data_IF_783584247651
#
_entry.id   IF_783584247651
#
_cell.length_a   1.000
_cell.length_b   1.000
_cell.length_c   1.000
_cell.angle_alpha   90.00
_cell.angle_beta   90.00
_cell.angle_gamma   90.00
#
_symmetry.space_group_name_H-M   'P 1'
#
loop_
_entity.id
_entity.type
_entity.pdbx_description
1 polymer ?
#
# COMPACT_ATOMS: atom_id res chain seq x y z
N UNK A 1 9.81 9.82 19.88
CA UNK A 1 9.85 9.87 18.60
C UNK A 1 8.34 11.15 18.39
N UNK A 2 8.47 11.81 17.26
CA UNK A 2 7.33 12.68 16.65
C UNK A 2 6.73 13.07 15.50
N UNK A 3 6.00 13.41 14.95
CA UNK A 3 5.10 13.89 13.61
C UNK A 3 6.76 14.82 13.32
N UNK A 4 6.91 15.81 13.89
CA UNK A 4 7.74 16.82 13.65
C UNK A 4 9.38 15.78 13.52
N UNK A 5 10.23 15.52 14.11
CA UNK A 5 11.14 14.25 14.17
C UNK A 5 11.14 13.68 13.13
N UNK A 6 9.96 13.01 12.35
CA UNK A 6 9.65 12.01 11.43
C UNK A 6 9.78 12.57 9.90
N UNK A 7 9.27 13.82 10.26
CA UNK A 7 9.22 14.90 8.75
C UNK A 7 10.22 15.65 8.55
N UNK A 8 11.61 15.83 9.53
CA UNK A 8 12.95 16.13 9.61
C UNK A 8 13.27 14.77 8.79
N UNK A 9 13.21 13.86 9.32
CA UNK A 9 14.24 12.93 9.01
C UNK A 9 13.52 12.03 7.29
N UNK A 10 12.48 12.49 6.93
CA UNK A 10 12.59 12.50 5.49
C UNK A 10 12.99 13.57 5.08
N UNK A 11 12.84 14.78 5.23
CA UNK A 11 13.87 15.38 4.35
C UNK A 11 15.29 15.22 4.46
N UNK A 12 15.98 14.67 5.11
CA UNK A 12 17.22 13.97 4.86
C UNK A 12 17.21 12.94 4.34
N UNK A 13 16.52 12.07 4.09
CA UNK A 13 15.99 10.72 3.49
C UNK A 13 15.84 10.95 2.03
N UNK A 14 15.26 12.05 1.99
CA UNK A 14 15.20 12.15 0.67
C UNK A 14 16.42 12.81 -1.08
N UNK A 15 17.15 12.77 -0.06
CA UNK A 15 19.02 13.08 -0.93
C UNK A 15 19.39 11.65 -1.13
N UNK A 16 18.96 10.47 -0.25
CA UNK A 16 19.75 9.47 -0.51
C UNK A 16 18.99 8.48 -1.75
N UNK A 17 19.60 7.76 -2.22
CA UNK A 17 18.72 6.55 -3.49
C UNK A 17 17.96 5.37 -2.50
N UNK A 18 16.98 5.83 -1.45
CA UNK A 18 16.63 4.88 -0.90
C UNK A 18 14.84 5.37 -0.94
N UNK A 19 13.71 4.42 -1.10
CA UNK A 19 12.59 4.68 -0.97
C UNK A 19 11.88 4.42 0.91
N UNK A 20 10.84 5.95 0.56
CA UNK A 20 10.65 6.13 1.98
C UNK A 20 9.03 5.58 2.13
N UNK A 21 8.15 5.07 3.10
CA UNK A 21 6.56 4.93 2.82
C UNK A 21 6.68 5.16 4.63
N UNK A 22 5.54 6.35 4.80
CA UNK A 22 4.86 6.22 6.17
C UNK A 22 4.49 5.42 6.40
N UNK A 23 4.43 4.38 7.34
CA UNK A 23 3.11 3.50 7.85
C UNK A 23 2.44 3.64 8.87
N UNK A 24 3.10 4.68 9.88
CA UNK A 24 2.28 4.89 10.97
C UNK A 24 2.38 6.55 11.52
N UNK A 25 1.31 6.88 12.18
CA UNK A 25 2.35 8.20 12.52
C UNK A 25 3.28 8.51 12.73
N UNK A 26 4.31 8.12 13.06
CA UNK A 26 5.83 7.94 13.65
C UNK A 26 6.38 7.28 13.25
N UNK A 27 5.90 6.14 12.28
CA UNK A 27 7.00 5.05 11.76
C UNK A 27 7.01 5.63 10.43
N UNK A 28 8.61 5.13 9.70
CA UNK A 28 8.87 5.71 8.47
C UNK A 28 9.73 4.12 7.86
N UNK A 29 9.33 3.45 6.87
CA UNK A 29 10.02 2.23 6.12
C UNK A 29 10.85 2.70 5.32
N UNK A 30 12.15 2.43 5.28
CA UNK A 30 13.20 2.25 4.35
C UNK A 30 13.59 0.97 4.32
N UNK A 31 13.47 1.25 2.53
CA UNK A 31 14.43 0.38 1.82
C UNK A 31 14.73 1.11 0.33
N UNK A 32 15.51 -0.29 -0.09
CA UNK A 32 16.41 0.44 -1.38
C UNK A 32 16.07 1.16 -2.41
N UNK A 33 16.57 1.65 -3.13
CA UNK A 33 15.14 1.96 -4.00
C UNK A 33 14.92 1.36 -4.98
N UNK A 34 13.32 1.54 -5.48
CA UNK A 34 12.55 0.50 -6.23
C UNK A 34 12.25 -0.48 -5.97
N UNK A 35 12.68 -1.25 -4.47
CA UNK A 35 12.05 -2.08 -3.86
C UNK A 35 11.03 -1.66 -3.24
N UNK A 36 9.93 -2.33 -3.38
CA UNK A 36 8.19 -1.30 -2.88
C UNK A 36 7.52 -2.57 -3.18
N UNK A 37 6.50 -2.33 -2.72
CA UNK A 37 4.92 -3.10 -2.61
C UNK A 37 4.93 -3.16 -4.27
N UNK A 38 4.63 -2.10 -4.86
CA UNK A 38 4.25 -2.02 -6.22
C UNK A 38 4.94 -2.54 -6.92
N UNK A 39 6.55 -2.48 -6.98
CA UNK A 39 7.56 -3.46 -7.63
C UNK A 39 6.93 -4.69 -7.62
N UNK A 40 7.07 -5.24 -6.22
CA UNK A 40 6.97 -6.40 -6.27
C UNK A 40 5.27 -7.06 -6.47
N UNK A 41 3.98 -5.93 -6.44
CA UNK A 41 3.27 -6.10 -7.22
C UNK A 41 3.37 -7.04 -9.16
N UNK A 42 4.25 -6.00 -9.32
CA UNK A 42 4.26 -5.91 -10.77
C UNK A 42 5.19 -7.92 -11.16
N UNK A 43 6.28 -7.53 -10.42
CA UNK A 43 7.25 -9.02 -10.28
C UNK A 43 6.28 -10.33 -10.26
N UNK A 44 5.15 -10.29 -9.35
CA UNK A 44 4.80 -11.27 -9.35
C UNK A 44 3.81 -11.70 -10.26
N UNK A 45 3.14 -10.35 -10.78
CA UNK A 45 2.18 -10.59 -12.03
C UNK A 45 2.84 -11.05 -13.15
N UNK A 46 4.36 -10.69 -13.11
CA UNK A 46 4.75 -10.91 -14.36
C UNK A 46 4.83 -12.54 -14.58
N UNK A 47 5.49 -13.03 -13.11
CA UNK A 47 6.11 -14.61 -12.88
C UNK A 47 4.88 -15.71 -12.91
N UNK A 48 3.79 -15.29 -12.78
CA UNK A 48 2.37 -15.78 -12.38
C UNK A 48 1.83 -15.81 -13.99
N UNK A 49 1.88 -14.86 -15.26
CA UNK A 49 1.54 -14.51 -15.96
C UNK A 49 -0.02 -14.02 -15.66
N UNK A 50 -0.20 -13.42 -15.11
CA UNK A 50 -1.83 -12.99 -14.62
C UNK A 50 -1.14 -11.14 -15.04
N UNK A 51 -2.43 -10.72 -16.30
CA UNK A 51 -2.42 -9.51 -16.31
C UNK A 51 -2.47 -8.61 -14.92
N UNK A 52 -1.55 -7.92 -14.73
CA UNK A 52 -1.48 -6.16 -13.88
C UNK A 52 -3.01 -5.94 -13.40
N UNK A 53 -4.42 -5.74 -14.68
CA UNK A 53 -5.54 -5.18 -14.36
C UNK A 53 -5.97 -6.64 -13.87
N UNK A 54 -5.64 -7.24 -13.72
CA UNK A 54 -6.43 -8.44 -13.14
C UNK A 54 -6.40 -9.06 -11.42
N UNK A 55 -5.57 -8.43 -10.96
CA UNK A 55 -4.78 -8.19 -9.60
C UNK A 55 -5.88 -7.39 -8.58
N UNK A 56 -6.06 -7.61 -7.57
CA UNK A 56 -7.11 -6.59 -6.20
C UNK A 56 -5.67 -6.57 -5.45
N UNK A 57 -5.60 -5.28 -5.14
CA UNK A 57 -4.63 -4.91 -3.77
C UNK A 57 -5.37 -4.43 -2.96
N UNK A 58 -5.56 -5.03 -1.60
CA UNK A 58 -6.11 -4.50 -0.60
C UNK A 58 -4.52 -4.15 0.38
N UNK A 59 -5.12 -2.67 1.23
CA UNK A 59 -3.76 -1.72 2.08
C UNK A 59 -4.70 -0.97 3.04
N UNK A 60 -3.69 -0.98 3.77
CA UNK A 60 -4.38 0.46 4.66
C UNK A 60 -3.47 1.67 5.05
N UNK A 61 -2.11 1.50 4.64
CA UNK A 61 -1.30 2.21 4.94
C UNK A 61 -0.04 3.14 3.76
N UNK A 62 0.67 4.09 4.16
CA UNK A 62 1.72 4.64 3.36
C UNK A 62 2.74 3.52 1.97
N UNK A 63 2.85 2.20 2.64
CA UNK A 63 3.46 1.50 2.09
C UNK A 63 2.67 1.05 0.98
N UNK A 64 1.74 0.78 0.94
CA UNK A 64 0.45 0.48 -0.10
C UNK A 64 0.27 1.13 -1.22
N UNK A 65 0.76 2.42 -1.11
CA UNK A 65 0.56 3.48 -2.42
C UNK A 65 0.72 3.15 -3.66
N UNK A 66 2.20 2.70 -3.80
CA UNK A 66 2.45 2.08 -5.11
C UNK A 66 1.41 1.15 -5.83
N UNK A 67 1.32 -0.26 -5.00
CA UNK A 67 0.51 -1.17 -5.37
C UNK A 67 -0.48 -0.86 -5.57
N UNK A 68 -1.33 0.01 -5.00
CA UNK A 68 -2.98 0.41 -4.98
C UNK A 68 -2.69 1.01 -6.40
N UNK A 69 -1.41 2.19 -6.97
CA UNK A 69 -1.57 2.54 -8.20
C UNK A 69 -0.97 1.56 -9.49
N UNK A 70 -0.57 0.74 -8.89
CA UNK A 70 -0.53 -0.64 -10.24
C UNK A 70 -1.62 -1.67 -10.19
N UNK A 71 -1.70 -1.95 -9.38
CA UNK A 71 -2.86 -2.80 -9.17
C UNK A 71 -4.26 -2.72 -10.34
N UNK A 72 -5.04 -3.83 -10.74
CA UNK A 72 -6.32 -3.55 -11.36
C UNK A 72 -7.39 -2.65 -10.42
N UNK A 73 -7.49 -3.12 -9.53
CA UNK A 73 -8.40 -2.45 -8.46
C UNK A 73 -7.72 -2.53 -7.20
N UNK A 74 -8.00 -1.47 -6.61
CA UNK A 74 -7.61 -1.06 -5.19
C UNK A 74 -8.41 -1.08 -4.17
N UNK A 75 -8.30 -1.58 -2.74
CA UNK A 75 -9.24 -1.66 -1.91
C UNK A 75 -8.79 -1.63 -1.19
N UNK A 76 -8.95 -0.40 -0.30
CA UNK A 76 -8.95 0.40 1.36
C UNK A 76 -9.45 -0.44 2.41
N UNK A 77 -8.57 -0.84 3.25
CA UNK A 77 -9.17 -1.52 4.60
C UNK A 77 -9.99 -0.30 5.47
N UNK A 78 -11.24 -0.51 6.02
CA UNK A 78 -11.84 0.11 7.01
C UNK A 78 -11.13 1.07 7.82
N UNK A 79 -10.24 0.55 8.44
CA UNK A 79 -8.65 0.79 9.21
C UNK A 79 -8.24 1.87 8.45
N UNK A 80 -7.88 1.99 7.21
CA UNK A 80 -6.84 2.82 6.56
C UNK A 80 -6.87 4.13 6.82
N UNK A 81 -5.84 4.76 6.15
CA UNK A 81 -5.40 6.14 5.79
C UNK A 81 -6.66 6.90 5.36
N UNK A 82 -6.95 8.44 5.81
CA UNK A 82 -7.16 9.19 4.60
C UNK A 82 -7.10 8.70 3.11
N UNK A 83 -5.42 9.16 2.90
CA UNK A 83 -4.79 8.92 1.94
C UNK A 83 -5.25 7.63 1.07
N UNK A 84 -5.45 6.78 1.75
CA UNK A 84 -5.08 5.26 1.23
C UNK A 84 -6.48 4.89 0.83
N UNK A 85 -7.66 6.04 1.42
CA UNK A 85 -9.13 5.49 0.86
C UNK A 85 -9.59 6.49 -0.32
N UNK A 86 -8.80 7.48 -0.31
CA UNK A 86 -8.71 8.43 -1.39
C UNK A 86 -8.36 7.99 -2.84
N UNK A 87 -7.21 6.81 -2.83
CA UNK A 87 -6.84 6.34 -3.46
C UNK A 87 -7.14 5.53 -4.19
N UNK A 88 -8.31 4.67 -2.98
CA UNK A 88 -9.23 3.12 -3.54
C UNK A 88 -10.24 3.57 -4.30
N UNK A 89 -10.52 2.52 -5.14
CA UNK A 89 -11.81 2.32 -6.43
C UNK A 89 -13.04 1.72 -4.84
N UNK A 90 -12.88 1.22 -3.54
CA UNK A 90 -13.64 0.56 -2.87
C UNK A 90 -12.82 0.68 -1.73
N UNK A 91 -13.80 0.46 -0.43
CA UNK A 91 -13.46 0.43 0.76
C UNK A 91 -14.48 -0.77 1.33
N UNK A 92 -13.38 -1.79 2.07
CA UNK A 92 -14.54 -2.77 2.56
C UNK A 92 -14.50 -2.54 4.56
N UNK A 93 -14.43 -3.76 5.07
CA UNK A 93 -14.75 -3.49 6.56
C UNK A 93 -13.10 -3.30 7.06
N UNK A 94 -12.95 -3.04 8.65
CA UNK A 94 -11.76 -3.48 8.85
C UNK A 94 -11.35 -4.42 9.19
N UNK A 95 -10.01 -4.29 9.80
CA UNK A 95 -9.45 -5.87 9.87
C UNK A 95 -9.82 -6.46 11.19
N UNK A 96 -10.56 -5.73 12.20
CA UNK A 96 -10.90 -6.50 13.26
C UNK A 96 -12.68 -7.09 12.55
N UNK A 97 -13.25 -6.79 11.44
CA UNK A 97 -14.48 -7.21 10.65
C UNK A 97 -14.49 -7.91 9.92
N UNK A 98 -13.11 -8.60 9.45
CA UNK A 98 -13.25 -9.61 8.25
C UNK A 98 -13.05 -8.69 6.59
N UNK A 99 -12.66 -7.54 6.98
CA UNK A 99 -12.56 -7.08 5.66
C UNK A 99 -11.98 -7.84 4.62
N UNK A 100 -10.97 -8.12 4.53
CA UNK A 100 -10.13 -9.20 3.54
C UNK A 100 -11.45 -10.25 2.80
N UNK A 101 -11.96 -10.93 3.92
CA UNK A 101 -12.77 -12.27 3.90
C UNK A 101 -14.11 -11.27 2.65
N UNK A 102 -14.71 -10.21 3.23
CA UNK A 102 -15.78 -9.32 2.32
C UNK A 102 -15.17 -9.57 0.75
N UNK A 103 -14.11 -9.16 0.82
CA UNK A 103 -13.52 -8.78 -0.72
C UNK A 103 -13.72 -10.07 -1.56
N UNK A 104 -12.25 -11.11 -0.86
CA UNK A 104 -12.65 -12.55 -1.84
C UNK A 104 -13.83 -13.19 -1.94
N UNK A 105 -14.63 -13.04 -0.90
CA UNK A 105 -16.10 -13.88 -1.33
C UNK A 105 -16.57 -12.96 -2.20
N UNK A 106 -16.50 -11.63 -2.37
CA UNK A 106 -17.46 -10.73 -3.11
C UNK A 106 -16.55 -11.31 -4.60
N UNK A 107 -15.64 -10.83 -4.97
CA UNK A 107 -14.70 -11.25 -6.12
C UNK A 107 -14.27 -12.52 -6.53
N UNK A 108 -13.81 -13.46 -5.65
CA UNK A 108 -13.44 -14.83 -6.01
C UNK A 108 -14.13 -15.79 -5.93
N UNK A 109 -15.12 -15.74 -5.26
CA UNK A 109 -16.00 -17.48 -4.23
C UNK A 109 -17.15 -16.77 -5.31
#
# INVERSE_FOLDING_TARGET
PSVDAMNQLLKKLEVLPVSCAVVEETAIEVTPLGITKGAGLESLSSYLNIPIENTIMMGDSGNDIEAFQSAGKAVAMGNATEEIKNLATEITLDNDHDGIKVIVDKYLL
#
